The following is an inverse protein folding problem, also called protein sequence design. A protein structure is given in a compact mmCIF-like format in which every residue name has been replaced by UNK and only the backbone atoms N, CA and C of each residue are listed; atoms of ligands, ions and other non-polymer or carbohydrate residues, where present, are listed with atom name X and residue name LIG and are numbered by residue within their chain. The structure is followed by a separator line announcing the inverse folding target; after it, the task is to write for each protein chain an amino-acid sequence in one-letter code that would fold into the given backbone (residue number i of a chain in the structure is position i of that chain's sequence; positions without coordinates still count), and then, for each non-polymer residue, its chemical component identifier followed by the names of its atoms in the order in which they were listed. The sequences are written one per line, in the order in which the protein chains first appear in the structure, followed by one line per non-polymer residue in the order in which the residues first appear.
data_IF_423609060752
#
_entry.id   IF_423609060752
#
_cell.length_a   1.000
_cell.length_b   1.000
_cell.length_c   1.000
_cell.angle_alpha   90.00
_cell.angle_beta   90.00
_cell.angle_gamma   90.00
#
_symmetry.space_group_name_H-M   'P 1'
#
loop_
_entity.id
_entity.type
_entity.pdbx_description
1 polymer ?
#
# COMPACT_ATOMS: atom_id res chain seq x y z
N UNK A 1 25.25 0.61 -5.51
CA UNK A 1 23.87 0.97 -6.40
C UNK A 1 22.89 2.22 -5.31
N UNK A 2 23.97 2.67 -3.75
CA UNK A 2 22.97 3.74 -3.37
C UNK A 2 24.10 4.18 -2.78
N UNK A 3 23.89 5.66 -3.34
CA UNK A 3 24.89 6.83 -3.33
C UNK A 3 24.14 8.00 -2.68
N UNK A 4 23.99 7.70 -1.07
CA UNK A 4 23.60 8.60 -0.66
C UNK A 4 24.23 8.07 1.28
N UNK A 5 24.63 9.24 1.82
CA UNK A 5 24.96 9.50 3.29
C UNK A 5 23.90 8.72 4.03
N UNK A 6 23.92 8.74 5.34
CA UNK A 6 22.94 8.61 6.09
C UNK A 6 22.55 9.71 7.19
N UNK A 7 23.43 10.73 6.91
CA UNK A 7 22.75 12.26 7.64
C UNK A 7 21.85 13.24 6.47
N UNK A 8 21.32 12.52 5.84
CA UNK A 8 20.39 13.46 4.70
C UNK A 8 19.20 12.13 3.91
N UNK A 9 18.77 11.10 4.37
CA UNK A 9 18.01 10.50 3.94
C UNK A 9 16.60 10.80 3.61
N UNK A 10 16.36 10.32 2.62
CA UNK A 10 15.02 10.93 2.13
C UNK A 10 13.74 10.04 3.48
N UNK A 11 12.65 11.46 3.92
CA UNK A 11 11.85 11.08 4.80
C UNK A 11 10.71 11.76 4.04
N UNK A 12 9.42 10.81 3.67
CA UNK A 12 8.18 11.64 3.59
C UNK A 12 7.03 11.01 4.53
N UNK A 13 6.18 11.84 4.33
CA UNK A 13 5.20 12.29 5.58
C UNK A 13 4.24 11.72 4.37
N UNK A 14 2.73 10.49 4.37
CA UNK A 14 1.76 10.48 3.75
C UNK A 14 0.22 9.81 4.85
N UNK A 15 -0.33 10.63 4.89
CA UNK A 15 -1.57 10.17 5.56
C UNK A 15 -3.01 10.39 4.82
N UNK A 16 -4.01 9.32 5.13
CA UNK A 16 -5.13 9.58 5.28
C UNK A 16 -5.93 9.92 6.06
N UNK A 17 -6.81 11.35 5.76
CA UNK A 17 -7.27 12.49 6.71
C UNK A 17 -8.96 12.60 6.28
N UNK A 18 -9.44 11.42 7.39
CA UNK A 18 -11.41 11.42 7.26
C UNK A 18 -12.33 12.90 7.76
N UNK A 19 -12.20 13.41 6.74
CA UNK A 19 -12.73 14.84 7.53
C UNK A 19 -14.35 14.55 7.82
N UNK A 20 -14.86 13.72 7.71
CA UNK A 20 -16.65 13.57 8.10
C UNK A 20 -16.16 12.53 9.58
N UNK A 21 -15.33 11.87 9.88
CA UNK A 21 -15.27 10.95 11.27
C UNK A 21 -14.13 12.06 12.37
N UNK A 22 -13.43 13.15 11.81
CA UNK A 22 -12.11 13.43 12.12
C UNK A 22 -11.03 12.29 12.74
N UNK A 23 -11.15 10.93 11.68
CA UNK A 23 -10.06 10.47 12.31
C UNK A 23 -8.98 10.76 10.87
N UNK A 24 -7.53 10.62 11.27
CA UNK A 24 -6.12 10.63 10.58
C UNK A 24 -5.34 9.03 10.54
N UNK A 25 -4.88 8.47 9.75
CA UNK A 25 -4.02 7.65 9.60
C UNK A 25 -3.07 8.06 8.58
N UNK A 26 -1.63 7.69 8.92
CA UNK A 26 -0.63 7.74 8.05
C UNK A 26 0.55 7.38 8.64
N UNK A 27 1.45 7.30 7.56
CA UNK A 27 3.39 6.85 8.33
C UNK A 27 3.83 8.11 7.93
N UNK A 28 5.29 7.77 8.32
CA UNK A 28 6.58 8.49 7.64
C UNK A 28 7.33 7.46 7.29
N UNK A 29 7.54 7.64 6.15
CA UNK A 29 8.61 6.63 5.28
C UNK A 29 10.01 7.13 5.09
N UNK A 30 11.22 6.16 5.15
CA UNK A 30 12.21 6.53 5.32
C UNK A 30 13.06 5.45 4.58
N UNK A 31 14.41 6.21 3.59
CA UNK A 31 14.96 5.34 2.54
C UNK A 31 15.96 5.83 2.99
N UNK A 32 16.95 4.77 1.98
CA UNK A 32 18.43 4.94 2.29
C UNK A 32 19.29 4.98 3.29
N UNK A 33 18.39 4.25 4.44
CA UNK A 33 18.93 4.35 5.57
C UNK A 33 20.19 3.35 6.23
N UNK A 34 21.36 3.43 6.39
CA UNK A 34 22.56 2.31 6.77
C UNK A 34 21.44 1.08 7.67
N UNK A 35 21.99 -0.08 7.99
CA UNK A 35 23.08 -0.73 7.06
C UNK A 35 22.35 -1.29 5.80
N UNK A 36 20.86 -1.06 5.63
CA UNK A 36 20.29 -1.45 4.44
C UNK A 36 19.62 -0.85 3.78
N UNK A 37 20.31 0.15 2.73
CA UNK A 37 19.81 1.26 2.41
C UNK A 37 18.75 0.89 1.02
N UNK A 38 18.98 -0.34 0.51
CA UNK A 38 17.57 -1.09 -0.21
C UNK A 38 16.65 -0.86 0.35
N UNK A 39 16.17 -0.71 2.00
CA UNK A 39 15.04 -1.06 2.43
C UNK A 39 14.14 -0.36 2.76
N UNK A 40 12.94 0.39 2.22
CA UNK A 40 12.29 1.26 3.14
C UNK A 40 12.12 1.10 4.35
N UNK A 41 11.36 1.98 4.98
CA UNK A 41 10.96 1.68 6.51
C UNK A 41 9.62 2.39 6.63
N UNK A 42 8.75 2.37 7.82
CA UNK A 42 7.70 3.32 8.17
C UNK A 42 7.53 3.54 9.52
N UNK A 43 7.14 4.12 9.40
CA UNK A 43 6.72 4.37 11.15
C UNK A 43 5.24 5.11 10.96
N UNK A 44 4.51 4.57 11.50
CA UNK A 44 2.92 4.52 11.69
C UNK A 44 2.15 5.86 12.60
N UNK A 45 1.34 5.95 12.61
CA UNK A 45 1.17 7.03 13.15
C UNK A 45 -0.44 7.46 13.02
N UNK A 46 -1.40 7.45 14.30
CA UNK A 46 -2.45 8.06 13.71
C UNK A 46 -3.58 9.24 14.86
N UNK A 47 -4.21 9.88 14.46
CA UNK A 47 -4.57 11.10 15.06
C UNK A 47 -6.30 11.83 15.12
N UNK A 48 -6.53 12.50 15.43
CA UNK A 48 -7.70 13.21 15.36
C UNK A 48 -7.62 15.10 14.86
N UNK A 49 -8.52 15.43 13.93
CA UNK A 49 -8.68 16.50 13.34
C UNK A 49 -9.15 17.52 14.84
N UNK A 50 -8.75 18.12 15.15
CA UNK A 50 -8.68 19.22 16.41
C UNK A 50 -10.22 20.10 16.09
N UNK A 51 -10.90 19.47 17.05
CA UNK A 51 -12.71 20.20 17.14
C UNK A 51 -13.34 19.48 16.34
N UNK A 52 -13.02 17.90 16.00
CA UNK A 52 -14.14 17.19 15.17
C UNK A 52 -14.94 16.61 16.28
N UNK A 53 -14.42 16.53 17.33
CA UNK A 53 -15.42 15.41 18.34
C UNK A 53 -14.95 13.77 18.67
N UNK A 54 -13.81 13.90 17.25
CA UNK A 54 -13.00 12.24 17.00
C UNK A 54 -12.68 11.45 18.81
N UNK A 55 -12.39 10.64 18.66
CA UNK A 55 -11.72 10.04 20.06
C UNK A 55 -11.17 8.79 19.39
N UNK A 56 -9.95 8.70 20.29
CA UNK A 56 -9.32 7.55 20.01
C UNK A 56 -9.57 5.75 19.90
N UNK A 57 -11.22 5.45 20.42
CA UNK A 57 -11.84 4.52 20.22
C UNK A 57 -12.56 4.32 18.91
N UNK A 58 -12.38 5.26 18.12
CA UNK A 58 -13.33 5.49 17.03
C UNK A 58 -11.83 5.48 15.73
N UNK A 59 -10.64 5.16 16.01
CA UNK A 59 -9.52 5.41 15.32
C UNK A 59 -9.38 3.74 14.48
N UNK A 60 -9.08 4.30 13.01
CA UNK A 60 -8.92 3.51 11.77
C UNK A 60 -8.31 2.05 12.84
N UNK A 61 -8.63 0.93 12.43
CA UNK A 61 -8.16 -0.31 12.56
C UNK A 61 -7.49 -0.91 11.48
N UNK A 62 -6.48 -1.53 11.70
CA UNK A 62 -6.26 -2.66 10.90
C UNK A 62 -7.00 -3.67 10.80
N UNK A 63 -6.99 -4.28 9.17
CA UNK A 63 -7.69 -5.04 8.99
C UNK A 63 -7.54 -6.00 7.63
N UNK A 64 -8.46 -7.22 7.41
CA UNK A 64 -7.91 -8.30 7.09
C UNK A 64 -9.43 -8.27 5.85
N UNK A 65 -10.13 -7.33 5.66
CA UNK A 65 -10.74 -7.48 4.40
C UNK A 65 -10.51 -7.47 3.12
N UNK A 66 -9.48 -7.19 2.73
CA UNK A 66 -8.86 -7.35 1.47
C UNK A 66 -8.14 -8.45 1.12
N UNK A 67 -7.83 -8.96 2.02
CA UNK A 67 -7.41 -10.69 1.88
C UNK A 67 -7.59 -11.54 1.08
N UNK A 68 -7.23 -12.30 0.14
CA UNK A 68 -8.32 -13.11 -0.68
C UNK A 68 -8.69 -12.23 -1.98
N UNK A 69 -8.34 -11.20 -2.22
CA UNK A 69 -8.54 -10.62 -3.59
C UNK A 69 -7.70 -10.05 -4.06
N UNK A 70 -8.28 -10.49 -5.92
CA UNK A 70 -7.03 -10.09 -6.39
C UNK A 70 -8.09 -8.80 -7.06
N UNK A 71 -7.25 -7.95 -7.37
CA UNK A 71 -8.04 -6.69 -8.01
C UNK A 71 -6.54 -6.57 -9.21
N UNK A 72 -7.01 -5.76 -10.49
CA UNK A 72 -6.57 -5.09 -11.60
C UNK A 72 -6.57 -3.22 -11.33
N UNK A 73 -5.61 -2.74 -11.15
CA UNK A 73 -4.98 -1.52 -11.29
C UNK A 73 -4.71 -0.81 -12.46
N UNK A 74 -5.43 -0.18 -13.54
CA UNK A 74 -4.66 0.27 -14.70
C UNK A 74 -4.87 2.35 -13.77
N UNK A 75 -3.56 2.43 -13.78
CA UNK A 75 -2.99 3.49 -13.33
C UNK A 75 -3.16 4.61 -14.78
N UNK A 76 -2.48 3.85 -16.04
CA UNK A 76 -2.48 5.59 -16.86
C UNK A 76 -3.38 3.73 -18.33
N UNK A 77 -3.34 4.60 -19.71
CA UNK A 77 -3.62 3.37 -20.49
C UNK A 77 -2.73 2.15 -21.04
N UNK A 78 -1.79 2.44 -20.36
CA UNK A 78 -0.36 1.09 -20.55
C UNK A 78 -0.08 0.63 -19.50
N UNK A 79 -0.12 1.41 -17.70
CA UNK A 79 0.54 0.55 -16.87
C UNK A 79 -0.95 0.08 -16.10
N UNK A 80 -0.82 -1.16 -15.83
CA UNK A 80 -1.66 -2.04 -15.55
C UNK A 80 -1.05 -3.09 -14.80
N UNK A 81 -1.46 -3.57 -13.83
CA UNK A 81 -0.99 -3.81 -12.32
C UNK A 81 -1.90 -4.87 -11.36
N UNK A 82 -1.89 -6.20 -11.37
CA UNK A 82 -2.84 -7.34 -10.49
C UNK A 82 -2.30 -7.26 -9.44
N UNK A 83 -2.75 -6.64 -8.13
CA UNK A 83 -2.55 -7.10 -7.08
C UNK A 83 -2.98 -8.29 -6.37
N UNK A 84 -2.96 -9.03 -5.44
CA UNK A 84 -3.38 -10.26 -4.57
C UNK A 84 -2.59 -10.39 -3.40
N UNK A 85 -3.78 -9.96 -2.67
CA UNK A 85 -3.46 -9.65 -1.02
C UNK A 85 -3.63 -11.28 -0.38
N UNK A 86 -2.40 -11.50 0.47
CA UNK A 86 -2.52 -12.76 0.46
C UNK A 86 -2.69 -13.23 2.17
N UNK A 87 -1.86 -12.65 3.01
CA UNK A 87 -2.29 -12.48 4.16
C UNK A 87 -2.38 -11.33 4.85
N UNK A 88 -2.16 -11.10 6.16
CA UNK A 88 -1.61 -9.70 7.20
C UNK A 88 -0.55 -8.93 6.96
N UNK A 89 0.50 -9.39 6.43
CA UNK A 89 1.64 -8.59 6.46
C UNK A 89 2.25 -8.55 4.84
N UNK A 90 1.71 -9.73 3.79
CA UNK A 90 2.50 -9.83 2.62
C UNK A 90 1.10 -9.98 1.31
N UNK A 91 1.55 -9.14 0.30
CA UNK A 91 0.71 -9.20 -1.29
C UNK A 91 1.66 -9.64 -2.05
N UNK A 92 1.27 -10.01 -3.24
CA UNK A 92 2.14 -9.54 -4.44
C UNK A 92 1.37 -8.78 -5.53
N UNK A 93 2.69 -8.21 -6.15
CA UNK A 93 1.58 -7.59 -7.54
C UNK A 93 2.45 -7.69 -9.01
N UNK A 94 1.88 -8.07 -10.00
CA UNK A 94 1.93 -8.33 -11.16
C UNK A 94 1.93 -7.32 -12.13
N UNK A 95 3.02 -6.71 -13.02
CA UNK A 95 2.66 -6.04 -13.90
C UNK A 95 2.26 -6.83 -15.09
N UNK A 96 1.20 -6.56 -15.30
CA UNK A 96 0.22 -7.28 -16.65
C UNK A 96 0.34 -5.93 -17.86
N UNK A 97 0.79 -4.98 -17.70
CA UNK A 97 0.28 -3.94 -19.09
C UNK A 97 2.13 -3.06 -18.37
N UNK A 98 2.58 -2.47 -19.22
CA UNK A 98 3.59 -1.38 -19.13
C UNK A 98 4.30 -1.92 -19.42
N UNK A 99 5.91 -0.61 -18.56
CA UNK A 99 7.14 -1.23 -18.86
C UNK A 99 7.87 -2.54 -17.76
N UNK A 100 6.86 -2.67 -17.03
CA UNK A 100 7.50 -3.67 -16.37
C UNK A 100 6.71 -4.98 -16.28
N UNK A 101 5.96 -5.23 -17.71
CA UNK A 101 5.40 -6.30 -18.16
C UNK A 101 5.93 -8.00 -17.67
N UNK A 102 5.16 -8.49 -16.83
CA UNK A 102 5.59 -9.44 -16.71
C UNK A 102 6.47 -9.74 -15.11
N UNK A 103 6.74 -8.87 -14.71
CA UNK A 103 7.59 -8.61 -13.74
C UNK A 103 6.52 -8.47 -12.43
N UNK A 104 7.05 -9.24 -11.16
CA UNK A 104 6.02 -9.23 -10.17
C UNK A 104 6.81 -9.80 -9.50
N UNK A 105 6.44 -9.38 -8.21
CA UNK A 105 7.18 -9.75 -6.44
C UNK A 105 6.27 -9.70 -5.42
N UNK A 106 6.38 -10.32 -4.27
CA UNK A 106 5.96 -10.40 -2.88
C UNK A 106 6.63 -9.40 -1.81
N UNK A 107 5.70 -8.35 -1.61
CA UNK A 107 6.21 -7.20 -0.27
C UNK A 107 5.31 -7.84 0.63
N UNK A 108 6.36 -6.56 1.74
CA UNK A 108 5.63 -6.51 2.97
C UNK A 108 4.73 -5.24 2.69
N UNK A 109 2.83 -5.23 3.56
CA UNK A 109 2.73 -4.58 3.11
C UNK A 109 1.28 -4.45 4.87
N UNK A 110 0.39 -3.37 4.75
CA UNK A 110 -0.28 -3.09 5.76
C UNK A 110 -1.43 -2.38 5.51
N UNK A 111 -2.96 -2.69 6.40
CA UNK A 111 -4.07 -2.45 5.48
C UNK A 111 -4.89 -2.18 6.77
N UNK A 112 -4.91 -0.60 6.65
CA UNK A 112 -6.30 0.04 7.42
C UNK A 112 -7.52 -0.03 6.99
N UNK A 113 -8.58 -0.15 7.72
CA UNK A 113 -9.82 0.05 7.41
C UNK A 113 -10.58 1.64 7.58
N UNK A 114 -10.56 2.43 6.72
CA UNK A 114 -11.23 3.79 7.24
C UNK A 114 -12.60 3.84 7.13
N UNK A 115 -13.23 3.19 5.76
CA UNK A 115 -14.45 3.03 5.53
C UNK A 115 -14.89 2.10 5.28
N UNK A 116 -16.13 1.69 5.19
CA UNK A 116 -16.94 0.50 4.54
C UNK A 116 -16.80 0.35 3.24
N UNK A 117 -16.04 -0.72 2.80
CA UNK A 117 -15.55 -0.96 0.69
C UNK A 117 -14.31 0.40 1.10
N UNK A 118 -13.70 1.40 1.83
CA UNK A 118 -12.65 1.65 1.86
C UNK A 118 -11.44 2.01 2.74
N UNK A 119 -10.03 1.32 2.22
CA UNK A 119 -8.92 0.95 2.86
C UNK A 119 -7.76 1.88 2.30
N UNK A 120 -6.99 1.81 3.62
CA UNK A 120 -5.43 2.84 3.16
C UNK A 120 -4.46 1.31 2.99
N UNK A 121 -4.29 1.03 1.91
CA UNK A 121 -3.12 0.10 1.77
C UNK A 121 -1.64 0.55 1.48
N UNK A 122 -0.89 0.05 1.92
CA UNK A 122 0.34 0.27 1.96
C UNK A 122 1.32 -0.61 1.82
N UNK A 123 2.88 -0.57 1.34
CA UNK A 123 4.05 -1.49 1.26
C UNK A 123 5.13 -1.18 0.52
N UNK A 124 5.79 -2.00 0.92
CA UNK A 124 7.35 -1.97 1.40
C UNK A 124 8.00 -2.65 -0.07
N UNK A 125 8.62 -2.06 -0.73
CA UNK A 125 9.25 -2.88 -1.34
C UNK A 125 11.11 -3.39 -1.33
N UNK A 126 10.99 -5.14 -0.81
CA UNK A 126 12.54 -5.34 -0.25
C UNK A 126 13.59 -5.35 -0.64
N UNK A 127 13.66 -5.21 -2.63
CA UNK A 127 14.97 -4.34 -3.30
C UNK A 127 15.13 -3.50 -3.94
N UNK A 128 14.05 -2.43 -3.94
CA UNK A 128 13.94 -1.41 -4.71
C UNK A 128 13.92 0.28 -3.83
N UNK A 129 13.74 0.10 -2.58
CA UNK A 129 13.86 0.74 -1.50
C UNK A 129 12.61 2.25 -1.86
N UNK A 130 11.27 1.34 -2.19
CA UNK A 130 10.09 1.87 -2.42
C UNK A 130 9.04 1.75 -1.12
N UNK A 131 8.34 3.17 -1.30
CA UNK A 131 6.95 3.27 -0.36
C UNK A 131 6.00 3.15 -1.09
N UNK A 132 4.79 2.11 -1.10
CA UNK A 132 3.73 3.08 -1.89
C UNK A 132 2.09 3.24 -0.30
N UNK A 133 1.92 4.13 -0.52
CA UNK A 133 0.86 4.52 -0.16
C UNK A 133 -0.78 4.77 -1.09
N UNK A 134 -1.82 4.07 -0.90
CA UNK A 134 -2.72 4.27 -1.29
C UNK A 134 -4.15 4.08 -0.88
N UNK A 135 -5.08 4.78 -0.95
CA UNK A 135 -6.69 4.85 -0.77
C UNK A 135 -7.08 4.20 -1.88
N UNK A 136 -7.45 3.12 -1.52
CA UNK A 136 -8.77 1.69 -2.06
C UNK A 136 -10.15 2.05 -1.91
N UNK A 137 -10.99 2.72 -2.48
CA UNK A 137 -11.88 2.50 -2.64
C UNK A 137 -13.33 1.68 -3.38
N UNK A 138 -13.17 0.56 -3.15
CA UNK A 138 -13.74 -0.53 -3.77
C UNK A 138 -14.98 -0.24 -4.19
N UNK A 139 -15.49 0.95 -3.87
CA UNK A 139 -17.42 0.96 -4.03
C UNK A 139 -17.44 1.69 -5.48
N UNK A 140 -16.36 2.84 -5.05
CA UNK A 140 -16.29 3.51 -6.36
C UNK A 140 -15.22 2.86 -7.52
N UNK A 141 -14.47 1.79 -7.81
CA UNK A 141 -13.35 1.23 -8.20
C UNK A 141 -12.37 2.16 -8.73
N UNK A 142 -11.67 2.71 -7.66
CA UNK A 142 -11.16 3.55 -7.86
C UNK A 142 -9.90 3.70 -6.58
N UNK A 143 -8.46 3.65 -6.77
CA UNK A 143 -7.34 4.36 -6.04
C UNK A 143 -7.06 5.82 -6.04
N UNK A 144 -6.35 5.88 -5.18
CA UNK A 144 -5.43 6.98 -5.27
C UNK A 144 -4.33 7.46 -4.03
N UNK A 145 -3.16 7.95 -4.57
CA UNK A 145 -2.05 7.64 -3.65
C UNK A 145 -1.20 8.64 -3.82
N UNK A 146 0.36 7.48 -3.39
CA UNK A 146 1.64 8.33 -3.38
C UNK A 146 2.76 6.86 -3.57
N UNK A 147 4.16 7.15 -4.17
CA UNK A 147 5.04 6.57 -3.83
C UNK A 147 5.93 6.90 -3.84
N UNK A 148 6.96 6.68 -2.65
CA UNK A 148 8.20 7.25 -3.02
C UNK A 148 9.20 6.18 -3.07
N UNK A 149 10.32 6.29 -3.57
CA UNK A 149 11.47 5.23 -4.16
C UNK A 149 12.87 6.16 -4.04
N UNK A 150 13.71 5.79 -4.18
CA UNK A 150 15.22 6.30 -4.79
C UNK A 150 15.20 5.59 -6.24
N UNK A 151 15.87 6.36 -6.61
CA UNK A 151 15.96 6.58 -8.23
C UNK A 151 17.88 5.47 -7.84
N UNK A 152 17.82 4.39 -8.71
CA UNK A 152 18.83 3.02 -8.08
C UNK A 152 20.26 3.98 -9.01
N UNK A 153 20.21 4.83 -9.76
CA UNK A 153 21.44 5.11 -11.01
C UNK A 153 22.07 6.62 -10.24
N UNK A 154 20.35 7.39 -9.31
CA UNK A 154 21.22 9.00 -9.33
C UNK A 154 21.29 9.00 -7.63
N UNK A 155 20.35 8.10 -6.83
CA UNK A 155 20.03 8.19 -5.74
C UNK A 155 18.82 9.44 -5.09
N UNK A 156 18.67 10.28 -6.48
CA UNK A 156 17.28 10.83 -5.84
C UNK A 156 16.22 10.41 -5.51
N UNK A 157 15.55 11.28 -4.96
CA UNK A 157 14.51 10.78 -4.37
C UNK A 157 13.07 10.82 -5.93
N UNK A 158 12.34 10.17 -5.89
CA UNK A 158 11.25 9.90 -6.76
C UNK A 158 9.97 9.84 -5.92
N UNK A 159 8.98 10.51 -6.17
CA UNK A 159 7.95 11.09 -5.55
C UNK A 159 6.88 11.30 -6.53
N UNK A 160 5.73 10.49 -6.96
CA UNK A 160 5.01 10.04 -7.76
C UNK A 160 3.52 9.96 -6.86
N UNK A 161 2.48 10.38 -7.46
CA UNK A 161 1.11 10.66 -7.31
C UNK A 161 0.40 9.68 -8.48
N UNK A 162 -0.16 8.59 -7.53
CA UNK A 162 -0.82 7.42 -8.45
C UNK A 162 -2.23 7.64 -8.37
N UNK A 163 -2.98 7.45 -9.23
CA UNK A 163 -4.67 6.86 -9.06
C UNK A 163 -4.61 5.55 -10.26
N UNK A 164 -5.44 5.31 -9.87
CA UNK A 164 -6.34 3.62 -10.96
C UNK A 164 -7.52 3.66 -10.84
N UNK A 165 -8.09 2.82 -12.05
CA UNK A 165 -9.20 2.20 -12.13
C UNK A 165 -8.74 1.03 -11.50
N UNK A 166 -9.63 0.48 -11.01
CA UNK A 166 -9.69 -1.19 -10.29
C UNK A 166 -11.04 -2.22 -10.79
N UNK A 167 -10.56 -3.32 -10.93
CA UNK A 167 -11.47 -4.28 -11.52
C UNK A 167 -11.05 -5.33 -10.52
N UNK A 168 -12.20 -5.92 -9.30
CA UNK A 168 -11.90 -7.02 -9.17
C UNK A 168 -11.95 -8.25 -9.25
N UNK A 169 -11.87 -9.35 -9.32
CA UNK A 169 -11.95 -10.60 -9.51
C UNK A 169 -12.81 -11.41 -8.45
N UNK A 170 -13.27 -12.65 -8.95
CA UNK A 170 -13.51 -13.70 -8.21
C UNK A 170 -12.97 -13.54 -6.59
N UNK A 171 -12.73 -13.59 -5.30
CA UNK A 171 -12.50 -13.69 -4.01
C UNK A 171 -12.44 -14.75 -3.68
N UNK A 172 -10.73 -15.77 -3.31
CA UNK A 172 -10.25 -16.56 -3.12
C UNK A 172 -11.33 -16.71 -1.82
N UNK A 173 -11.60 -17.70 -1.44
CA UNK A 173 -12.41 -18.19 -0.58
C UNK A 173 -11.56 -18.60 0.56
N UNK A 174 -11.96 -18.05 1.90
CA UNK A 174 -11.23 -18.74 3.51
C UNK A 174 -10.79 -19.56 3.57
N UNK A 175 -9.18 -19.95 3.92
CA UNK A 175 -8.40 -21.50 4.27
C UNK A 175 -9.79 -22.54 4.96
N UNK A 176 -10.57 -22.40 5.61
CA UNK A 176 -11.54 -22.82 6.16
C UNK A 176 -12.68 -23.06 5.19
N UNK A 177 -13.54 -22.24 4.19
CA UNK A 177 -14.03 -22.66 2.88
C UNK A 177 -13.44 -23.13 2.01
N UNK A 178 -11.98 -23.28 1.78
CA UNK A 178 -11.29 -23.75 0.79
C UNK A 178 -10.33 -25.22 1.31
N UNK A 179 -10.58 -25.49 2.27
CA UNK A 179 -9.77 -26.13 3.38
C UNK A 179 -10.05 -28.14 2.26
N UNK A 180 -8.96 -28.31 1.67
CA UNK A 180 -9.04 -30.22 1.08
C UNK A 180 -9.01 -30.53 1.72
N UNK A 181 -10.13 -31.86 1.53
CA UNK A 181 -10.84 -32.81 2.22
C UNK A 181 -11.59 -34.27 1.65
N UNK A 182 -11.95 -35.19 1.76
CA UNK A 182 -12.70 -35.72 1.19
C UNK A 182 -13.86 -35.28 0.78
N UNK A 183 -14.76 -35.35 -0.08
CA UNK A 183 -16.01 -35.01 -0.19
C UNK A 183 -16.86 -36.31 0.86
N UNK A 184 -17.88 -35.70 1.74
CA UNK A 184 -18.53 -36.51 2.70
C UNK A 184 -19.13 -37.39 1.99
#
# INVERSE_FOLDING_TARGET
HYLRAAEDHPVAFSAAIDTASGQVTGAIGELGLDPRPEAARQQWFQGQIAGSGATPEDAHTVTDELIGRRVRYAYSGEDVYDHVYLNENIFTWLCVGGTELGVGDTERCTYFKLRDNTYLFSWLEKNLGVEGMVLIDLAAHRTVGIQFALDQYSGELVNLTMGSYAQEFERTPSIDAARPGPSA
#
